data_IF_151873146132
#
_entry.id   IF_151873146132
#
_cell.length_a   1.000
_cell.length_b   1.000
_cell.length_c   1.000
_cell.angle_alpha   90.00
_cell.angle_beta   90.00
_cell.angle_gamma   90.00
#
_symmetry.space_group_name_H-M   'P 1'
#
loop_
_entity.id
_entity.type
_entity.pdbx_description
1 polymer ?
#
# COMPACT_ATOMS: atom_id res chain seq x y z
N UNK A 1 15.74 -19.80 28.17
CA UNK A 1 14.57 -19.92 29.56
C UNK A 1 15.18 -19.26 30.70
N UNK A 2 14.72 -18.11 31.06
CA UNK A 2 14.48 -16.60 31.67
C UNK A 2 13.87 -15.98 31.25
N UNK A 3 12.37 -15.87 31.69
CA UNK A 3 11.32 -15.11 31.64
C UNK A 3 11.08 -14.19 32.93
N UNK A 4 12.04 -12.69 32.45
CA UNK A 4 11.72 -12.02 33.29
C UNK A 4 9.92 -11.34 33.51
N UNK A 5 9.11 -11.89 34.39
CA UNK A 5 8.22 -11.21 34.66
C UNK A 5 7.17 -10.85 33.56
N UNK A 6 6.32 -12.00 33.49
CA UNK A 6 4.78 -11.31 32.82
C UNK A 6 4.01 -10.44 33.89
N UNK A 7 4.00 -9.31 33.29
CA UNK A 7 3.31 -8.36 33.70
C UNK A 7 1.87 -8.84 33.77
N UNK A 8 1.09 -8.74 35.08
CA UNK A 8 -0.39 -9.34 35.31
C UNK A 8 -1.36 -8.92 34.17
N UNK A 9 -2.32 -9.19 33.45
CA UNK A 9 -3.23 -8.89 32.77
C UNK A 9 -4.16 -7.93 32.99
N UNK A 10 -3.80 -7.56 34.21
CA UNK A 10 -5.06 -6.87 34.75
C UNK A 10 -5.18 -5.47 34.87
N UNK A 11 -4.42 -4.69 33.78
CA UNK A 11 -4.12 -3.53 33.70
C UNK A 11 -4.20 -2.89 31.98
N UNK A 12 -5.11 -3.41 31.14
CA UNK A 12 -5.27 -2.77 30.05
C UNK A 12 -6.03 -1.48 30.43
N UNK A 13 -5.91 -0.42 29.82
CA UNK A 13 -6.94 0.75 29.99
C UNK A 13 -7.97 0.64 30.07
N UNK A 14 -9.31 0.54 30.61
CA UNK A 14 -10.77 0.59 30.66
C UNK A 14 -11.10 1.62 29.40
N UNK A 15 -10.29 2.17 28.99
CA UNK A 15 -10.57 3.21 27.90
C UNK A 15 -9.32 3.66 26.68
N UNK A 16 -9.49 3.81 25.68
CA UNK A 16 -8.91 4.34 24.99
C UNK A 16 -8.35 5.96 25.28
N UNK A 17 -7.11 5.96 25.24
CA UNK A 17 -6.13 7.41 25.53
C UNK A 17 -6.47 8.28 24.91
N UNK A 18 -6.77 9.52 25.34
CA UNK A 18 -6.99 10.70 24.48
C UNK A 18 -5.73 11.97 24.11
N UNK A 19 -5.70 12.09 23.43
CA UNK A 19 -4.68 13.25 23.48
C UNK A 19 -5.33 14.46 24.64
N UNK A 20 -3.61 15.25 24.86
CA UNK A 20 -4.56 16.02 26.30
C UNK A 20 -5.02 17.53 25.04
N UNK A 21 -5.75 18.09 26.00
CA UNK A 21 -6.18 19.52 25.26
C UNK A 21 -4.46 20.23 24.60
N UNK A 22 -4.85 21.01 23.42
CA UNK A 22 -3.51 21.24 22.57
C UNK A 22 -3.91 22.79 21.79
N UNK A 23 -3.71 23.55 22.63
CA UNK A 23 -5.01 25.30 22.49
C UNK A 23 -3.45 26.03 21.99
N UNK A 24 -2.35 25.47 21.72
CA UNK A 24 -1.51 26.05 20.73
C UNK A 24 -1.72 25.40 19.22
N UNK A 25 -2.44 23.76 18.91
CA UNK A 25 -1.96 23.86 17.63
C UNK A 25 -3.17 24.56 16.92
N UNK A 26 -2.58 25.30 15.74
CA UNK A 26 -3.44 25.72 14.38
C UNK A 26 -4.36 25.22 13.72
N UNK A 27 -5.27 25.43 13.39
CA UNK A 27 -6.34 24.88 12.74
C UNK A 27 -5.66 23.82 11.26
N UNK A 28 -6.56 23.31 11.02
CA UNK A 28 -5.69 22.73 9.58
C UNK A 28 -5.43 23.52 8.46
N UNK A 29 -4.12 23.92 7.77
CA UNK A 29 -3.93 24.79 7.10
C UNK A 29 -4.02 24.33 5.42
N UNK A 30 -3.59 23.01 5.53
CA UNK A 30 -4.01 22.46 3.68
C UNK A 30 -4.70 22.16 2.89
N UNK A 31 -5.31 23.73 2.67
CA UNK A 31 -6.06 23.80 2.31
C UNK A 31 -6.02 24.56 1.16
N UNK A 32 -6.71 24.86 -0.74
CA UNK A 32 -6.57 25.73 -1.57
C UNK A 32 -6.33 27.26 -1.05
N UNK A 33 -5.27 28.29 -2.07
CA UNK A 33 -4.68 29.47 -1.86
C UNK A 33 -3.38 29.54 -0.84
N UNK A 34 -2.97 28.71 0.28
CA UNK A 34 -2.05 28.45 1.29
C UNK A 34 -0.68 28.13 0.50
N UNK A 35 0.09 29.42 0.33
CA UNK A 35 1.65 29.26 -0.27
C UNK A 35 2.49 29.10 0.52
N UNK A 36 3.47 27.89 0.62
CA UNK A 36 4.89 27.77 1.37
C UNK A 36 6.06 28.17 0.54
N UNK A 37 6.83 28.24 1.57
CA UNK A 37 8.35 28.46 0.33
C UNK A 37 9.09 27.57 1.27
N UNK A 38 9.44 26.89 0.58
CA UNK A 38 10.38 25.21 0.05
C UNK A 38 11.23 25.07 -0.02
N UNK A 39 12.64 24.65 0.54
CA UNK A 39 13.92 24.64 -0.04
C UNK A 39 14.21 23.22 0.21
N UNK A 40 15.33 22.58 -1.41
CA UNK A 40 15.40 21.15 -0.87
C UNK A 40 16.27 20.96 0.47
N UNK A 41 16.10 19.11 0.40
CA UNK A 41 16.27 18.74 1.94
C UNK A 41 16.76 17.08 1.25
N UNK A 42 18.08 16.93 1.79
CA UNK A 42 18.82 15.27 1.67
C UNK A 42 17.84 14.76 3.22
N UNK A 43 17.16 13.44 2.65
CA UNK A 43 16.06 12.51 3.49
C UNK A 43 16.93 11.79 4.66
N UNK A 44 16.69 11.56 5.64
CA UNK A 44 17.50 11.00 6.33
C UNK A 44 17.66 9.29 5.81
N UNK A 45 18.23 8.59 6.30
CA UNK A 45 18.31 6.74 5.65
C UNK A 45 17.15 6.23 6.45
N UNK A 46 16.41 5.68 5.21
CA UNK A 46 15.16 4.88 5.67
C UNK A 46 14.65 4.17 7.11
N UNK A 47 13.66 4.47 7.99
CA UNK A 47 13.89 3.52 9.06
C UNK A 47 12.43 2.95 9.36
N UNK A 48 11.89 2.54 10.46
CA UNK A 48 10.57 1.99 11.22
C UNK A 48 10.74 -0.11 10.64
N UNK A 49 9.11 0.17 10.42
CA UNK A 49 9.37 -1.35 10.82
C UNK A 49 9.76 -2.59 9.63
N UNK A 50 10.31 -1.79 8.57
CA UNK A 50 10.59 -2.11 7.36
C UNK A 50 11.91 -3.21 7.22
N UNK A 51 12.46 -3.45 7.97
CA UNK A 51 13.50 -4.25 8.53
C UNK A 51 14.77 -3.49 8.56
N UNK A 52 14.92 -2.11 8.63
CA UNK A 52 15.88 -1.15 8.78
C UNK A 52 16.35 -1.35 10.23
N UNK A 53 17.60 -1.46 9.89
CA UNK A 53 18.71 -1.59 11.57
C UNK A 53 18.23 -0.26 12.18
N UNK A 54 17.67 -0.53 13.41
CA UNK A 54 17.50 1.07 14.27
C UNK A 54 19.15 1.92 14.15
N UNK A 55 18.94 2.94 13.54
CA UNK A 55 19.81 3.90 14.23
C UNK A 55 20.04 4.32 15.22
N UNK A 56 20.97 5.25 15.80
CA UNK A 56 20.92 6.19 16.88
C UNK A 56 19.85 7.78 16.24
N UNK A 57 20.15 8.29 15.23
CA UNK A 57 19.34 9.12 14.67
C UNK A 57 17.53 9.34 14.90
N UNK A 58 17.03 8.42 15.13
CA UNK A 58 16.12 8.02 15.60
C UNK A 58 15.68 6.79 16.03
N UNK A 59 14.98 7.14 17.30
CA UNK A 59 13.80 6.01 18.11
C UNK A 59 12.68 6.11 18.12
N UNK A 60 11.79 5.27 18.27
CA UNK A 60 10.68 5.21 18.65
C UNK A 60 10.22 5.89 20.16
N UNK A 61 9.58 6.60 20.87
CA UNK A 61 9.64 7.17 21.94
C UNK A 61 8.27 5.91 22.95
N UNK A 62 8.54 5.65 23.77
CA UNK A 62 7.54 4.92 24.82
C UNK A 62 6.52 5.94 24.83
N UNK A 63 5.27 4.71 25.06
CA UNK A 63 3.99 5.16 24.80
C UNK A 63 3.93 6.49 26.14
N UNK A 64 4.19 5.92 27.23
CA UNK A 64 4.37 7.12 28.41
C UNK A 64 4.56 8.35 28.29
N UNK A 65 5.50 8.56 27.71
CA UNK A 65 6.63 9.79 27.43
C UNK A 65 5.67 11.01 26.57
N UNK A 66 5.18 9.90 25.59
CA UNK A 66 4.18 10.47 24.43
C UNK A 66 2.77 11.17 25.25
N UNK A 67 2.35 10.33 25.88
CA UNK A 67 1.26 10.69 26.61
C UNK A 67 1.12 11.91 27.87
N UNK A 68 2.51 12.38 27.78
CA UNK A 68 2.86 13.17 28.90
C UNK A 68 2.32 14.94 28.50
N UNK A 69 2.52 14.93 27.70
CA UNK A 69 2.65 16.29 26.76
C UNK A 69 1.03 16.64 25.84
N UNK A 70 1.21 17.77 25.36
CA UNK A 70 0.55 17.72 23.95
C UNK A 70 1.25 17.49 22.63
N UNK A 71 0.23 17.50 21.36
CA UNK A 71 0.75 17.18 20.38
C UNK A 71 1.99 18.32 19.53
N UNK A 72 1.46 19.40 19.11
CA UNK A 72 2.04 20.57 19.56
C UNK A 72 3.65 20.73 20.32
N UNK A 73 3.77 20.43 21.92
CA UNK A 73 4.66 20.47 22.33
C UNK A 73 5.76 18.94 22.06
N UNK A 74 5.24 17.71 21.87
CA UNK A 74 5.89 16.90 21.21
C UNK A 74 6.93 17.17 20.23
N UNK A 75 5.91 17.38 19.16
CA UNK A 75 6.22 18.21 17.88
C UNK A 75 7.40 19.04 18.30
N UNK A 76 7.44 19.92 18.76
CA UNK A 76 8.82 21.09 19.38
C UNK A 76 9.93 20.29 20.21
N UNK A 77 9.72 19.31 20.93
CA UNK A 77 10.75 18.56 22.00
C UNK A 77 11.44 17.70 21.21
N UNK A 78 10.55 16.62 20.13
CA UNK A 78 10.91 15.41 19.39
C UNK A 78 11.08 15.72 17.80
N UNK A 79 11.72 16.84 17.22
CA UNK A 79 11.83 17.21 16.23
C UNK A 79 12.34 16.31 14.91
N UNK A 80 11.61 15.96 13.95
CA UNK A 80 12.25 15.00 12.72
C UNK A 80 14.04 15.06 12.50
N UNK A 81 14.53 13.89 12.19
CA UNK A 81 15.60 13.78 12.06
C UNK A 81 16.13 15.22 11.22
N UNK A 82 17.85 15.39 11.73
CA UNK A 82 18.72 16.26 10.94
C UNK A 82 19.44 15.21 10.36
N UNK A 83 19.45 16.39 9.37
CA UNK A 83 20.53 15.80 7.98
C UNK A 83 21.38 16.60 7.46
N UNK A 84 22.25 16.46 7.05
CA UNK A 84 23.20 17.14 6.40
C UNK A 84 22.86 18.14 5.46
N UNK A 85 22.92 19.40 5.12
CA UNK A 85 22.32 20.79 4.07
C UNK A 85 22.51 19.48 2.92
N UNK A 86 21.01 20.28 2.43
CA UNK A 86 21.46 19.59 0.75
C UNK A 86 21.95 20.31 -0.22
N UNK A 87 22.96 19.97 -1.61
CA UNK A 87 23.88 20.62 -2.08
C UNK A 87 23.46 22.46 -2.74
N UNK A 88 22.04 22.14 -2.82
CA UNK A 88 21.11 23.48 -3.12
C UNK A 88 20.70 23.49 -1.78
N UNK A 89 21.01 23.70 -0.52
CA UNK A 89 19.83 24.66 0.35
C UNK A 89 19.42 25.36 0.63
N UNK A 90 20.63 26.67 -0.68
CA UNK A 90 19.98 28.33 -0.60
C UNK A 90 18.89 28.39 -1.74
N UNK A 91 18.42 27.31 -2.84
CA UNK A 91 17.79 27.35 -3.62
C UNK A 91 16.77 27.61 -2.73
N UNK A 92 15.34 28.33 -2.98
CA UNK A 92 13.99 28.28 -2.81
C UNK A 92 13.06 28.30 -3.60
N UNK A 93 11.90 27.54 -3.29
CA UNK A 93 11.02 27.83 -4.71
C UNK A 93 9.75 28.01 -3.42
N UNK A 94 8.80 29.10 -4.54
CA UNK A 94 7.19 28.90 -3.81
C UNK A 94 6.29 27.91 -4.45
N UNK A 95 5.83 27.29 -3.19
CA UNK A 95 4.49 26.20 -3.69
C UNK A 95 3.35 26.62 -3.10
N UNK A 96 2.34 26.93 -4.02
CA UNK A 96 1.27 27.29 -3.85
C UNK A 96 -0.02 25.78 -4.23
N UNK A 97 -0.76 25.59 -3.02
CA UNK A 97 -1.66 24.33 -2.95
C UNK A 97 -2.71 25.00 -3.78
N UNK A 98 -3.07 24.35 -4.88
CA UNK A 98 -4.43 24.40 -5.49
C UNK A 98 -5.78 23.32 -5.05
N UNK A 99 -5.41 22.75 -4.50
CA UNK A 99 -6.49 21.39 -4.23
C UNK A 99 -6.14 20.29 -3.25
N UNK A 100 -6.71 20.34 -2.01
CA UNK A 100 -6.35 18.79 -1.40
C UNK A 100 -6.68 17.85 -2.46
N UNK A 101 -6.04 17.19 -1.85
CA UNK A 101 -6.48 15.71 -2.90
C UNK A 101 -6.83 14.46 -1.95
N UNK A 102 -5.66 14.71 -1.10
CA UNK A 102 -6.67 13.89 0.27
C UNK A 102 -5.61 14.41 1.55
N UNK A 103 -6.48 15.34 1.99
CA UNK A 103 -5.93 16.29 2.72
C UNK A 103 -7.04 16.40 4.18
N UNK A 104 -6.93 15.91 5.03
CA UNK A 104 -8.00 15.66 6.69
C UNK A 104 -7.24 15.66 7.74
N UNK A 105 -6.92 15.82 8.97
CA UNK A 105 -6.85 16.00 10.08
C UNK A 105 -6.48 14.54 10.57
N UNK A 106 -5.08 14.15 11.18
CA UNK A 106 -5.35 12.46 11.91
C UNK A 106 -5.17 11.64 10.39
N UNK A 107 -4.84 11.65 9.50
CA UNK A 107 -4.92 11.26 8.32
C UNK A 107 -3.28 10.65 8.00
N UNK A 108 -2.33 11.16 8.91
CA UNK A 108 -1.02 10.79 8.59
C UNK A 108 -0.84 11.88 7.16
N UNK A 109 0.25 11.41 6.14
CA UNK A 109 0.73 12.51 5.02
C UNK A 109 -0.48 12.95 4.52
N UNK A 110 -0.69 14.05 4.00
CA UNK A 110 -1.68 15.20 3.27
C UNK A 110 -0.74 15.37 1.82
N UNK A 111 -1.75 15.24 1.33
CA UNK A 111 -1.83 14.81 -0.58
C UNK A 111 -2.71 15.86 -1.08
N UNK A 112 -1.85 17.14 -1.42
CA UNK A 112 -2.44 18.31 -2.27
C UNK A 112 -1.40 18.39 -3.63
N UNK A 113 -2.08 18.81 -4.37
CA UNK A 113 -2.34 19.08 -5.98
C UNK A 113 -1.27 20.61 -5.78
N UNK A 114 -0.19 20.85 -6.32
CA UNK A 114 -0.12 22.86 -6.47
C UNK A 114 1.09 23.25 -7.72
N UNK A 115 1.13 24.13 -7.26
CA UNK A 115 2.20 24.95 -8.39
C UNK A 115 3.63 25.09 -7.61
N UNK A 116 4.63 25.35 -8.93
CA UNK A 116 5.90 25.85 -7.94
C UNK A 116 6.31 27.11 -8.90
N UNK A 117 6.66 28.28 -8.08
CA UNK A 117 6.69 29.56 -8.50
C UNK A 117 5.70 30.33 -9.18
N UNK A 118 6.12 31.00 -10.46
CA UNK A 118 5.05 31.36 -11.61
C UNK A 118 4.54 30.35 -12.25
N UNK A 119 5.31 29.52 -12.61
CA UNK A 119 4.91 28.35 -13.84
C UNK A 119 3.32 27.41 -13.29
N UNK A 120 2.73 28.12 -13.90
CA UNK A 120 0.78 27.71 -13.54
C UNK A 120 0.97 26.73 -14.44
N UNK A 121 1.52 26.04 -15.53
CA UNK A 121 1.22 25.36 -16.46
C UNK A 121 1.57 23.98 -16.62
N UNK A 122 2.38 23.93 -14.95
CA UNK A 122 2.32 22.49 -14.82
C UNK A 122 1.90 22.22 -13.49
N UNK A 123 1.08 21.36 -13.22
CA UNK A 123 0.54 20.64 -11.75
C UNK A 123 2.17 19.75 -11.44
N UNK A 124 1.91 19.32 -9.96
CA UNK A 124 2.63 18.71 -9.16
C UNK A 124 1.69 18.07 -8.32
N UNK A 125 1.96 17.50 -7.57
CA UNK A 125 1.77 16.66 -6.08
C UNK A 125 2.72 16.61 -5.25
N UNK A 126 2.04 17.51 -4.44
CA UNK A 126 2.77 17.69 -2.81
C UNK A 126 2.66 16.83 -1.70
N UNK A 127 3.53 15.71 -1.48
CA UNK A 127 2.89 15.01 0.30
C UNK A 127 3.63 15.24 1.29
N UNK A 128 2.76 15.91 2.11
CA UNK A 128 3.66 16.79 3.53
C UNK A 128 3.68 15.60 4.61
N UNK A 129 4.76 15.82 5.04
CA UNK A 129 4.67 14.93 6.59
C UNK A 129 4.52 15.81 7.87
N UNK A 130 3.52 16.34 7.74
CA UNK A 130 3.44 17.42 9.40
C UNK A 130 3.20 16.14 10.71
N UNK A 131 3.81 15.99 11.29
CA UNK A 131 3.55 15.14 12.57
C UNK A 131 2.31 16.09 13.37
N UNK A 132 2.25 17.45 13.36
CA UNK A 132 1.59 18.09 14.09
C UNK A 132 -0.40 17.63 13.69
N UNK A 133 -0.05 17.31 12.22
CA UNK A 133 -1.78 16.48 11.61
C UNK A 133 -1.72 15.38 11.53
N UNK A 134 -0.27 14.41 12.34
CA UNK A 134 -0.85 13.01 12.08
C UNK A 134 -1.96 12.51 13.59
N UNK A 135 -2.61 11.50 12.97
CA UNK A 135 -2.90 10.98 14.45
C UNK A 135 -2.62 10.79 15.70
N UNK A 136 -2.68 11.29 16.50
CA UNK A 136 -1.84 11.62 17.94
C UNK A 136 -2.25 10.38 18.84
N UNK A 137 -3.38 10.11 18.61
CA UNK A 137 -3.59 8.12 19.24
C UNK A 137 -3.84 7.43 17.87
N UNK A 138 -3.44 5.89 18.37
CA UNK A 138 -3.56 5.20 17.07
C UNK A 138 -5.29 4.88 17.40
N UNK A 139 -5.48 4.79 15.91
CA UNK A 139 -7.05 4.20 15.26
C UNK A 139 -7.71 3.00 15.58
N UNK A 140 -6.88 1.87 16.09
CA UNK A 140 -7.31 0.73 16.52
C UNK A 140 -7.55 0.82 18.19
N UNK A 141 -6.31 0.83 18.23
CA UNK A 141 -6.38 0.69 19.98
C UNK A 141 -6.49 1.71 20.73
N UNK A 142 -6.38 2.76 19.88
CA UNK A 142 -6.38 4.24 20.98
C UNK A 142 -5.22 4.54 21.57
N UNK A 143 -4.20 3.96 21.53
CA UNK A 143 -2.96 4.45 22.73
C UNK A 143 -2.15 5.35 21.65
N UNK A 144 -1.47 6.11 22.64
CA UNK A 144 -0.40 7.30 22.30
C UNK A 144 0.81 7.03 20.93
N UNK A 145 0.89 7.83 19.91
CA UNK A 145 1.97 7.78 18.91
C UNK A 145 2.44 8.39 18.67
N UNK A 146 3.55 8.12 18.78
CA UNK A 146 4.96 9.40 18.32
C UNK A 146 4.90 9.43 16.59
N UNK A 147 3.79 10.42 16.78
CA UNK A 147 4.09 11.30 15.34
C UNK A 147 5.04 11.69 14.58
N UNK A 148 6.10 12.52 15.04
CA UNK A 148 7.14 12.53 14.84
C UNK A 148 8.52 11.09 14.44
N UNK A 149 8.25 10.09 15.10
CA UNK A 149 8.27 8.96 14.83
C UNK A 149 7.99 8.40 12.83
N UNK A 150 6.40 8.66 13.39
CA UNK A 150 5.48 8.51 12.38
C UNK A 150 5.80 8.74 10.77
N UNK A 151 5.72 10.46 10.95
CA UNK A 151 6.06 11.17 9.94
C UNK A 151 7.23 11.20 9.16
N UNK A 152 8.67 10.98 9.43
CA UNK A 152 9.51 11.09 9.57
C UNK A 152 9.96 9.49 8.70
N UNK A 153 9.68 8.87 9.41
CA UNK A 153 9.57 7.38 9.05
C UNK A 153 9.03 7.18 7.85
N UNK A 154 7.70 7.29 7.50
CA UNK A 154 7.15 7.52 6.36
C UNK A 154 7.57 8.32 5.28
N UNK A 155 8.48 9.37 5.35
CA UNK A 155 8.89 10.37 4.52
C UNK A 155 10.10 9.77 4.26
N UNK A 156 10.97 9.42 4.67
CA UNK A 156 12.13 8.82 4.55
C UNK A 156 12.21 7.44 3.83
N UNK A 157 10.99 6.58 4.16
CA UNK A 157 11.20 5.33 3.10
C UNK A 157 10.45 5.60 2.02
N UNK A 158 9.90 6.70 1.72
CA UNK A 158 8.84 7.28 0.51
C UNK A 158 10.45 7.96 -0.47
N UNK A 159 10.64 8.80 0.04
CA UNK A 159 11.75 9.19 -0.37
C UNK A 159 13.06 8.65 -0.84
N UNK A 160 13.52 7.62 -0.19
CA UNK A 160 14.49 6.61 -0.22
C UNK A 160 13.93 5.62 -1.91
N UNK A 161 13.05 5.16 -1.97
CA UNK A 161 11.82 4.66 -3.00
C UNK A 161 12.44 5.37 -4.16
N UNK A 162 11.68 6.15 -4.09
CA UNK A 162 12.04 7.40 -5.42
C UNK A 162 13.50 8.04 -5.66
N UNK A 163 14.16 7.73 -4.57
CA UNK A 163 15.35 8.54 -5.43
C UNK A 163 16.15 6.87 -5.51
N UNK A 164 16.26 5.81 -5.59
CA UNK A 164 16.40 4.17 -5.65
C UNK A 164 15.78 4.03 -7.26
N UNK A 165 14.51 4.48 -7.38
CA UNK A 165 14.28 4.39 -8.98
C UNK A 165 14.52 5.60 -9.73
N UNK A 166 14.64 6.52 -9.66
CA UNK A 166 14.80 7.95 -10.44
C UNK A 166 16.36 7.36 -10.51
N UNK A 167 17.68 7.05 -9.43
CA UNK A 167 18.89 6.69 -9.92
C UNK A 167 18.88 5.49 -10.92
N UNK A 168 18.11 4.56 -10.67
CA UNK A 168 17.72 3.56 -11.66
C UNK A 168 17.09 3.77 -13.56
N UNK A 169 16.91 5.23 -13.25
CA UNK A 169 15.91 5.85 -14.88
C UNK A 169 14.85 5.30 -15.06
N UNK A 170 14.03 4.88 -14.20
CA UNK A 170 12.56 4.32 -14.23
C UNK A 170 11.19 5.03 -13.58
N UNK A 171 11.87 6.54 -12.89
CA UNK A 171 10.73 7.20 -12.15
C UNK A 171 9.68 7.67 -13.68
N UNK A 172 8.39 7.91 -13.54
CA UNK A 172 7.69 8.22 -14.37
C UNK A 172 7.25 6.54 -15.44
N UNK A 173 8.31 5.87 -15.47
CA UNK A 173 7.61 5.05 -15.57
C UNK A 173 6.43 3.65 -15.26
N UNK A 174 6.77 3.45 -14.20
CA UNK A 174 5.87 2.38 -13.24
C UNK A 174 5.12 3.58 -12.27
N UNK A 175 6.02 4.72 -11.53
CA UNK A 175 5.39 5.35 -10.44
C UNK A 175 5.21 6.69 -10.94
N UNK A 176 4.86 7.44 -10.48
CA UNK A 176 4.58 9.28 -10.99
C UNK A 176 6.75 9.55 -10.81
N UNK A 177 6.98 10.37 -11.72
CA UNK A 177 7.80 11.29 -11.54
C UNK A 177 8.36 11.97 -10.23
N UNK A 178 9.82 11.77 -9.81
CA UNK A 178 10.34 12.38 -8.71
C UNK A 178 10.86 14.02 -9.23
N UNK A 179 10.28 14.89 -8.14
CA UNK A 179 10.84 15.99 -8.52
C UNK A 179 12.09 16.59 -7.23
N UNK A 180 11.99 15.52 -6.22
CA UNK A 180 12.75 15.70 -5.29
C UNK A 180 12.23 16.12 -3.71
N UNK A 181 12.97 16.29 -3.07
CA UNK A 181 12.73 16.15 -1.48
C UNK A 181 12.79 17.67 -0.95
N UNK A 182 11.63 18.08 0.23
CA UNK A 182 11.98 19.49 0.42
C UNK A 182 11.49 19.43 2.06
N UNK A 183 12.02 20.65 2.20
CA UNK A 183 11.52 21.23 3.61
C UNK A 183 10.98 22.69 3.82
N UNK A 184 10.40 22.58 4.83
CA UNK A 184 9.68 24.07 4.79
C UNK A 184 9.35 24.20 6.38
N UNK A 185 9.30 25.59 6.65
CA UNK A 185 9.42 25.70 7.98
C UNK A 185 7.89 26.07 8.41
N UNK A 186 7.14 25.79 9.69
CA UNK A 186 5.96 26.27 10.00
C UNK A 186 5.58 26.86 11.79
N UNK A 187 4.96 27.69 11.91
CA UNK A 187 5.02 28.70 12.82
C UNK A 187 4.10 27.69 13.66
N UNK A 188 3.75 27.92 15.45
CA UNK A 188 2.96 27.44 16.18
C UNK A 188 2.34 29.17 16.54
N UNK A 189 0.49 29.56 16.18
CA UNK A 189 0.32 30.15 16.97
C UNK A 189 0.94 31.04 18.56
N UNK A 190 1.23 31.85 18.16
CA UNK A 190 1.39 33.21 19.87
C UNK A 190 2.66 32.73 19.86
N UNK A 191 3.62 32.25 18.92
CA UNK A 191 5.03 31.98 19.50
C UNK A 191 6.24 32.38 18.34
N UNK A 192 7.19 32.14 18.43
CA UNK A 192 8.27 32.33 17.57
C UNK A 192 8.84 31.19 17.09
N UNK A 193 8.37 30.17 17.58
CA UNK A 193 8.80 28.68 17.57
C UNK A 193 8.38 28.11 15.85
N UNK A 194 9.32 27.31 15.78
CA UNK A 194 8.86 26.98 14.23
C UNK A 194 9.30 25.36 14.19
N UNK A 195 8.26 24.61 13.41
CA UNK A 195 8.60 23.12 13.41
C UNK A 195 8.90 23.34 11.99
N UNK A 196 10.02 22.29 11.53
CA UNK A 196 10.31 21.89 10.47
C UNK A 196 9.22 20.60 9.77
N UNK A 197 8.92 21.12 8.74
CA UNK A 197 7.84 19.68 7.65
C UNK A 197 8.65 19.71 6.40
N UNK A 198 8.91 18.04 6.42
CA UNK A 198 9.10 16.95 5.16
C UNK A 198 8.19 17.35 3.91
N UNK A 199 8.22 17.13 2.52
CA UNK A 199 7.38 16.70 1.81
C UNK A 199 8.37 16.33 0.68
N UNK A 200 7.52 14.96 -0.06
CA UNK A 200 8.59 15.00 -1.58
C UNK A 200 7.73 15.68 -2.71
N UNK A 201 7.96 15.72 -4.01
CA UNK A 201 7.41 16.58 -5.09
C UNK A 201 7.14 15.48 -5.83
N UNK A 202 6.00 14.61 -6.68
CA UNK A 202 5.56 14.18 -7.59
C UNK A 202 4.86 14.84 -8.66
N UNK A 203 4.94 13.69 -9.57
CA UNK A 203 4.24 13.74 -11.02
C UNK A 203 2.31 14.01 -10.51
N UNK A 204 1.80 15.08 -11.27
CA UNK A 204 0.37 15.07 -10.88
C UNK A 204 0.48 14.05 -11.95
N UNK A 205 -1.05 13.11 -11.45
CA UNK A 205 -0.98 11.96 -12.22
C UNK A 205 -2.77 12.51 -12.43
N UNK A 206 -3.22 12.92 -13.57
CA UNK A 206 -4.62 12.80 -13.80
C UNK A 206 -4.95 11.56 -14.38
N UNK A 207 -5.84 11.06 -12.83
CA UNK A 207 -6.18 9.57 -13.06
C UNK A 207 -6.78 9.19 -11.75
N UNK A 208 -7.30 8.04 -11.72
CA UNK A 208 -8.22 7.34 -10.32
C UNK A 208 -7.47 6.27 -10.36
N UNK A 209 -7.90 6.59 -8.75
CA UNK A 209 -7.20 4.98 -8.08
C UNK A 209 -8.33 4.14 -7.83
N UNK A 210 -7.92 2.90 -8.19
CA UNK A 210 -8.85 1.53 -8.18
C UNK A 210 -9.82 1.42 -7.15
N UNK A 211 -9.50 2.23 -6.06
CA UNK A 211 -9.85 1.76 -4.63
C UNK A 211 -11.48 2.72 -4.87
N UNK A 212 -11.19 4.09 -5.51
CA UNK A 212 -12.27 4.84 -5.50
C UNK A 212 -12.79 4.71 -6.65
N UNK A 213 -12.61 4.11 -7.53
CA UNK A 213 -13.77 3.09 -8.86
C UNK A 213 -14.51 2.12 -8.08
N UNK A 214 -14.03 1.22 -7.19
CA UNK A 214 -14.89 0.72 -6.78
C UNK A 214 -15.56 0.98 -5.46
N UNK A 215 -15.30 2.09 -5.13
CA UNK A 215 -16.55 2.48 -3.99
C UNK A 215 -17.25 3.49 -4.45
N UNK A 216 -16.99 3.73 -5.59
CA UNK A 216 -17.77 5.37 -6.11
C UNK A 216 -18.88 4.99 -5.87
N UNK A 217 -19.67 4.16 -5.65
CA UNK A 217 -21.33 4.32 -5.06
C UNK A 217 -21.70 3.72 -4.05
N UNK A 218 -20.63 3.75 -3.01
CA UNK A 218 -20.45 2.88 -1.78
C UNK A 218 -21.41 1.49 -1.67
N UNK A 219 -21.32 0.97 -2.43
CA UNK A 219 -21.85 -0.74 -3.10
C UNK A 219 -20.65 -1.69 -3.44
N UNK A 220 -19.58 -0.80 -3.69
CA UNK A 220 -18.65 -1.79 -4.89
C UNK A 220 -19.01 -2.25 -5.98
N UNK A 221 -20.33 -1.28 -6.63
CA UNK A 221 -21.02 -1.06 -8.06
C UNK A 221 -19.93 -0.77 -9.32
N UNK A 222 -19.09 0.46 -8.84
CA UNK A 222 -18.45 0.97 -9.79
C UNK A 222 -16.91 0.24 -10.47
N UNK A 223 -17.33 -1.25 -10.08
CA UNK A 223 -16.30 -2.56 -11.03
C UNK A 223 -17.42 -2.69 -11.95
N UNK A 224 -18.74 -2.45 -11.94
CA UNK A 224 -19.70 -2.57 -13.23
C UNK A 224 -19.24 -1.69 -14.20
N UNK A 225 -18.87 -0.32 -14.32
CA UNK A 225 -18.12 0.56 -14.87
C UNK A 225 -17.20 0.02 -15.71
N UNK A 226 -16.55 -1.00 -15.41
CA UNK A 226 -15.70 -1.39 -16.36
C UNK A 226 -15.59 -3.17 -16.79
N UNK A 227 -15.12 -3.04 -18.08
CA UNK A 227 -15.32 -4.86 -18.54
C UNK A 227 -14.20 -5.32 -18.14
N UNK A 228 -14.94 -7.17 -17.43
CA UNK A 228 -14.25 -7.93 -17.38
C UNK A 228 -12.88 -8.33 -17.40
N UNK A 229 -12.55 -8.40 -19.07
CA UNK A 229 -11.27 -8.31 -19.76
C UNK A 229 -10.50 -6.93 -18.79
N UNK A 230 -10.98 -6.00 -18.98
CA UNK A 230 -10.16 -4.79 -18.96
C UNK A 230 -9.54 -4.55 -17.45
N UNK A 231 -10.65 -4.92 -16.32
CA UNK A 231 -10.07 -5.32 -15.16
C UNK A 231 -8.69 -5.97 -14.66
N UNK A 232 -8.59 -7.39 -15.82
CA UNK A 232 -7.79 -8.10 -15.96
C UNK A 232 -6.53 -7.52 -16.46
N UNK A 233 -6.44 -6.65 -17.08
CA UNK A 233 -5.81 -6.26 -18.14
C UNK A 233 -4.74 -4.96 -17.31
N UNK A 234 -5.77 -4.52 -16.40
CA UNK A 234 -5.27 -3.33 -15.40
C UNK A 234 -4.40 -4.08 -14.07
N UNK A 235 -5.32 -5.03 -14.21
CA UNK A 235 -4.06 -5.66 -12.78
C UNK A 235 -3.04 -6.12 -12.98
N UNK A 236 -3.00 -7.08 -14.52
CA UNK A 236 -1.39 -7.48 -15.11
C UNK A 236 -0.67 -5.78 -15.08
N UNK A 237 -1.10 -5.09 -15.93
CA UNK A 237 -0.19 -3.98 -15.49
C UNK A 237 0.07 -3.48 -14.48
N UNK A 238 -0.63 -3.39 -13.52
CA UNK A 238 -0.33 -2.97 -12.06
C UNK A 238 1.14 -4.28 -11.70
N UNK A 239 0.72 -5.24 -12.01
CA UNK A 239 1.55 -6.42 -11.42
C UNK A 239 2.72 -6.44 -12.10
N UNK A 240 2.67 -6.05 -13.29
CA UNK A 240 4.37 -5.76 -13.99
C UNK A 240 5.05 -4.80 -13.71
N UNK A 241 4.22 -3.75 -13.12
CA UNK A 241 4.85 -2.14 -12.25
C UNK A 241 5.20 -2.78 -11.38
N UNK A 242 4.67 -3.44 -10.02
CA UNK A 242 5.11 -3.79 -9.00
C UNK A 242 6.15 -5.16 -9.00
N UNK A 243 5.94 -5.93 -10.12
CA UNK A 243 7.52 -6.73 -10.62
C UNK A 243 8.56 -5.73 -10.95
N UNK A 244 8.64 -4.86 -11.98
CA UNK A 244 9.82 -3.95 -12.17
C UNK A 244 10.65 -3.21 -11.10
N UNK A 245 9.01 -2.62 -10.38
CA UNK A 245 9.97 -2.00 -9.05
C UNK A 245 11.00 -2.73 -8.21
N UNK A 246 10.29 -4.04 -7.72
CA UNK A 246 10.85 -5.05 -7.22
C UNK A 246 12.58 -5.48 -7.83
N UNK A 247 12.43 -5.60 -9.18
CA UNK A 247 13.87 -5.78 -10.31
C UNK A 247 14.64 -4.66 -9.29
N UNK A 248 14.22 -3.32 -9.94
CA UNK A 248 15.64 -2.15 -8.97
C UNK A 248 15.45 -2.27 -7.55
N UNK A 249 15.16 -3.02 -6.50
CA UNK A 249 15.42 -3.28 -5.67
C UNK A 249 14.35 -2.56 -4.80
N UNK A 250 13.24 -1.93 -4.99
CA UNK A 250 12.52 -1.36 -4.37
C UNK A 250 11.27 -2.41 -3.71
N UNK A 251 10.32 -2.67 -3.02
CA UNK A 251 9.52 -3.64 -2.58
C UNK A 251 8.58 -2.31 -1.99
N UNK A 252 7.31 -2.91 -2.93
CA UNK A 252 6.13 -1.79 -2.03
C UNK A 252 5.76 -1.89 -1.11
N UNK A 253 5.74 -3.04 -0.27
CA UNK A 253 4.92 -3.49 0.71
C UNK A 253 3.35 -3.39 1.04
N UNK A 254 2.65 -2.30 0.33
CA UNK A 254 1.77 -1.95 0.18
C UNK A 254 1.02 -2.02 -1.39
N UNK A 255 1.02 -3.73 -1.95
CA UNK A 255 0.28 -3.77 -3.19
C UNK A 255 -1.31 -3.70 -3.01
N UNK A 256 -2.11 -2.83 -3.19
CA UNK A 256 -3.94 -2.59 -2.91
C UNK A 256 -4.06 -1.61 -3.92
N UNK A 257 -5.70 -2.12 -4.21
CA UNK A 257 -6.05 -1.33 -4.83
C UNK A 257 -6.15 0.49 -4.77
N UNK A 258 -5.92 1.14 -3.51
CA UNK A 258 -6.13 2.05 -3.12
C UNK A 258 -4.53 3.04 -3.76
N UNK A 259 -3.46 1.88 -4.12
CA UNK A 259 -1.85 2.36 -4.44
C UNK A 259 -1.73 2.14 -6.12
N UNK A 260 -2.93 1.96 -6.95
CA UNK A 260 -3.02 1.50 -7.89
C UNK A 260 -3.47 2.62 -8.92
N UNK A 261 -3.10 3.61 -9.57
CA UNK A 261 -3.89 4.65 -10.39
C UNK A 261 -4.06 4.42 -11.67
N UNK A 262 -5.25 4.42 -12.48
CA UNK A 262 -5.18 4.59 -13.68
C UNK A 262 -5.21 5.78 -14.00
N UNK A 263 -4.37 6.53 -15.38
CA UNK A 263 -3.71 7.55 -15.38
C UNK A 263 -4.60 7.38 -17.19
N UNK A 264 -5.39 8.36 -17.61
CA UNK A 264 -5.58 8.64 -19.19
C UNK A 264 -4.20 8.16 -19.87
N UNK A 265 -4.02 7.91 -20.77
CA UNK A 265 -3.28 8.11 -21.87
C UNK A 265 -3.00 9.45 -22.26
N UNK A 266 -2.33 10.21 -21.78
CA UNK A 266 -1.66 11.60 -22.12
C UNK A 266 -1.59 11.13 -23.63
N UNK A 267 -2.20 12.58 -24.43
CA UNK A 267 -2.19 12.63 -25.82
C UNK A 267 -0.65 13.02 -26.12
N UNK A 268 -0.15 12.42 -25.48
CA UNK A 268 2.01 12.55 -25.39
C UNK A 268 2.24 11.80 -27.23
N UNK A 269 2.33 12.43 -28.30
CA UNK A 269 2.82 12.22 -29.40
C UNK A 269 2.18 10.87 -30.03
N UNK A 270 1.62 10.22 -30.48
CA UNK A 270 1.86 9.95 -31.79
C UNK A 270 1.18 8.18 -31.86
N UNK A 271 1.17 7.25 -30.29
CA UNK A 271 0.57 6.57 -30.32
C UNK A 271 -0.94 6.23 -29.72
N UNK A 272 -1.82 5.98 -30.87
CA UNK A 272 -3.01 5.85 -30.22
C UNK A 272 -3.29 4.08 -29.30
N UNK A 273 -2.49 4.44 -27.98
CA UNK A 273 -2.67 3.16 -27.28
C UNK A 273 -3.85 3.73 -26.74
N UNK A 274 -5.24 3.19 -26.38
CA UNK A 274 -6.19 2.94 -25.71
C UNK A 274 -6.25 2.21 -24.91
N UNK A 275 -4.99 1.73 -24.34
CA UNK A 275 -4.25 1.23 -23.26
C UNK A 275 -4.15 2.01 -21.91
N UNK A 276 -4.56 2.39 -20.69
CA UNK A 276 -4.29 3.17 -19.98
C UNK A 276 -2.92 3.23 -19.07
N UNK A 277 -2.27 4.05 -18.68
CA UNK A 277 -1.17 3.88 -18.13
C UNK A 277 -1.38 3.71 -16.73
N UNK A 278 -1.18 2.53 -15.90
CA UNK A 278 -1.23 2.16 -14.50
C UNK A 278 0.14 2.43 -14.02
N UNK A 279 0.10 3.18 -13.05
CA UNK A 279 0.73 3.57 -11.85
C UNK A 279 0.70 3.29 -10.44
N UNK A 280 1.90 2.58 -9.91
CA UNK A 280 2.07 2.58 -8.72
C UNK A 280 2.39 4.04 -7.63
N UNK A 281 1.71 4.23 -6.54
CA UNK A 281 1.89 5.00 -5.62
C UNK A 281 1.76 4.72 -4.02
N UNK A 282 2.43 5.58 -3.43
CA UNK A 282 2.34 5.39 -1.69
C UNK A 282 3.34 4.67 -1.38
N UNK A 283 4.65 4.97 -1.08
CA UNK A 283 5.83 4.15 -1.35
C UNK A 283 6.15 4.53 0.04
N UNK A 284 5.01 4.93 1.16
CA UNK A 284 5.92 5.19 2.18
C UNK A 284 6.04 3.98 3.45
N UNK A 285 5.12 2.45 2.82
CA UNK A 285 5.90 1.51 3.67
C UNK A 285 6.81 0.48 2.76
N UNK A 286 7.73 1.26 1.91
CA UNK A 286 8.32 0.79 0.93
C UNK A 286 9.46 -0.21 1.95
N UNK A 287 10.31 -1.01 0.66
CA UNK A 287 11.58 -1.21 1.34
C UNK A 287 12.98 -1.27 0.27
N UNK A 288 13.57 -0.44 0.81
CA UNK A 288 14.73 -0.63 -0.09
C UNK A 288 15.82 -0.87 -0.02
N UNK A 289 16.04 -1.72 -0.24
CA UNK A 289 17.05 -3.12 -0.50
C UNK A 289 18.51 -2.50 -0.52
N UNK A 290 18.78 -1.96 -1.29
CA UNK A 290 19.99 -1.52 -1.70
C UNK A 290 20.08 -0.65 -0.67
N UNK A 291 19.77 0.13 0.18
CA UNK A 291 20.21 1.27 1.46
C UNK A 291 20.80 0.12 2.19
N UNK A 292 22.03 0.94 2.97
CA UNK A 292 23.17 0.50 4.02
C UNK A 292 22.65 -0.55 4.95
N UNK A 293 21.76 0.36 5.39
CA UNK A 293 20.88 0.10 6.84
C UNK A 293 20.12 -0.75 6.77
N UNK A 294 19.69 -1.85 5.85
CA UNK A 294 18.49 -2.82 5.66
C UNK A 294 19.20 -3.96 5.68
N UNK A 295 18.75 -4.76 7.17
CA UNK A 295 19.00 -5.86 7.44
C UNK A 295 19.67 -7.03 6.99
N UNK A 296 18.56 -7.04 5.50
CA UNK A 296 18.89 -8.02 5.46
C UNK A 296 19.29 -8.22 4.04
N UNK A 297 19.68 -7.27 3.82
CA UNK A 297 20.52 -7.01 2.27
C UNK A 297 21.60 -7.61 1.82
N UNK A 298 22.17 -8.44 2.25
CA UNK A 298 22.92 -9.85 2.15
C UNK A 298 22.01 -11.08 0.88
N UNK A 299 20.90 -11.33 1.88
CA UNK A 299 20.33 -12.20 1.14
C UNK A 299 19.69 -11.76 -0.28
N UNK A 300 19.36 -10.68 -0.56
CA UNK A 300 19.37 -9.72 -1.95
C UNK A 300 20.43 -9.94 -3.06
N UNK A 301 21.22 -9.25 -2.35
CA UNK A 301 22.89 -9.19 -3.34
C UNK A 301 23.53 -10.52 -4.08
N UNK A 302 22.93 -12.20 -3.36
CA UNK A 302 23.23 -12.69 -3.72
C UNK A 302 23.35 -13.68 -5.16
N UNK A 303 22.11 -13.34 -5.82
CA UNK A 303 21.37 -13.53 -6.85
C UNK A 303 20.55 -12.55 -7.60
N UNK A 304 21.41 -11.47 -8.10
CA UNK A 304 20.62 -10.68 -9.87
C UNK A 304 19.88 -11.94 -10.85
N UNK A 305 18.74 -11.60 -10.58
CA UNK A 305 18.30 -12.34 -11.79
C UNK A 305 18.31 -11.33 -12.88
N UNK A 306 18.89 -11.64 -14.07
CA UNK A 306 19.30 -11.10 -15.26
C UNK A 306 17.84 -10.05 -15.66
N UNK A 307 16.45 -10.67 -15.46
CA UNK A 307 15.46 -10.21 -16.30
C UNK A 307 14.90 -10.05 -14.97
N UNK A 308 13.76 -9.20 -14.24
CA UNK A 308 12.35 -9.28 -13.84
C UNK A 308 11.82 -10.47 -13.13
N UNK A 309 11.52 -10.78 -12.30
CA UNK A 309 10.57 -12.40 -12.27
C UNK A 309 9.34 -12.14 -12.68
N UNK A 310 8.94 -13.09 -13.74
CA UNK A 310 7.56 -12.85 -14.13
C UNK A 310 6.68 -13.06 -13.25
N UNK A 311 5.56 -12.13 -13.08
CA UNK A 311 4.50 -11.68 -12.48
C UNK A 311 4.16 -12.83 -11.97
N UNK A 312 3.62 -13.71 -13.21
CA UNK A 312 3.43 -15.69 -12.95
C UNK A 312 3.65 -15.90 -11.25
N UNK A 313 5.08 -15.81 -11.33
CA UNK A 313 5.60 -16.80 -9.97
C UNK A 313 5.25 -15.73 -8.57
N UNK A 314 5.02 -14.80 -8.99
CA UNK A 314 4.66 -13.71 -7.71
C UNK A 314 3.46 -14.18 -6.67
N UNK A 315 2.71 -14.15 -8.15
CA UNK A 315 0.96 -13.91 -8.04
C UNK A 315 0.00 -15.73 -8.12
N UNK A 316 1.76 -16.67 -8.10
CA UNK A 316 1.10 -18.31 -8.27
C UNK A 316 0.24 -18.60 -7.10
N UNK A 317 -1.17 -19.47 -7.26
CA UNK A 317 -1.68 -20.01 -6.38
C UNK A 317 -2.66 -19.00 -5.85
N UNK A 318 -3.46 -18.49 -6.63
CA UNK A 318 -4.95 -17.43 -6.38
C UNK A 318 -4.56 -16.06 -6.28
N UNK A 319 -5.95 -15.25 -6.27
CA UNK A 319 -6.29 -14.00 -6.48
C UNK A 319 -5.78 -13.29 -4.88
N UNK A 320 -4.94 -12.28 -5.45
CA UNK A 320 -4.77 -11.57 -4.06
C UNK A 320 -6.05 -10.89 -3.38
N UNK A 321 -6.24 -10.94 -2.20
CA UNK A 321 -6.89 -10.82 -1.19
C UNK A 321 -7.52 -9.07 -1.68
N UNK A 322 -6.53 -8.42 -2.06
CA UNK A 322 -6.75 -7.06 -1.66
C UNK A 322 -7.32 -6.84 -2.98
N UNK A 323 -7.56 -7.49 -4.17
CA UNK A 323 -7.79 -7.34 -5.28
C UNK A 323 -9.27 -8.34 -5.83
N UNK A 324 -9.75 -9.12 -4.55
CA UNK A 324 -10.93 -10.33 -4.87
C UNK A 324 -12.10 -9.47 -5.50
N UNK A 325 -12.57 -8.04 -5.15
CA UNK A 325 -13.63 -7.26 -5.68
C UNK A 325 -13.32 -6.75 -7.20
N UNK A 326 -11.92 -6.80 -7.00
CA UNK A 326 -11.15 -5.83 -8.98
C UNK A 326 -11.37 -6.79 -9.60
N UNK A 327 -10.71 -8.29 -9.55
CA UNK A 327 -10.75 -9.34 -10.52
C UNK A 327 -12.16 -10.06 -10.77
N UNK A 328 -12.29 -10.09 -12.02
CA UNK A 328 -13.81 -10.84 -12.52
C UNK A 328 -13.57 -12.25 -12.00
N UNK A 329 -15.19 -12.81 -11.70
CA UNK A 329 -15.35 -14.26 -11.58
C UNK A 329 -15.49 -14.87 -13.21
N UNK A 330 -14.64 -16.05 -13.63
CA UNK A 330 -14.58 -17.21 -12.19
C UNK A 330 -12.95 -16.96 -11.32
N UNK A 331 -12.21 -15.71 -12.22
CA UNK A 331 -10.75 -16.27 -11.74
C UNK A 331 -10.29 -15.25 -10.39
N UNK A 332 -11.38 -14.73 -9.68
CA UNK A 332 -11.27 -14.48 -8.02
C UNK A 332 -11.78 -15.60 -7.39
N UNK A 333 -12.43 -16.80 -7.69
CA UNK A 333 -12.97 -17.34 -6.99
C UNK A 333 -12.08 -18.85 -7.14
N UNK A 334 -11.74 -19.06 -8.36
CA UNK A 334 -11.36 -20.53 -8.79
C UNK A 334 -10.12 -20.10 -9.14
N UNK A 335 -8.57 -20.98 -7.89
CA UNK A 335 -7.22 -20.59 -8.30
C UNK A 335 -6.49 -21.39 -9.67
N UNK A 336 -7.26 -22.67 -9.89
CA UNK A 336 -6.48 -23.41 -10.93
C UNK A 336 -7.13 -22.47 -12.67
N UNK A 337 -8.58 -21.75 -12.20
CA UNK A 337 -8.74 -20.34 -13.61
C UNK A 337 -7.72 -19.04 -13.26
N UNK A 338 -7.30 -18.90 -12.38
CA UNK A 338 -6.45 -17.64 -12.34
C UNK A 338 -5.10 -17.72 -12.67
N UNK A 339 -4.45 -19.20 -11.99
CA UNK A 339 -3.48 -19.67 -12.66
C UNK A 339 -3.49 -19.98 -14.38
N UNK A 340 -4.30 -20.50 -14.84
CA UNK A 340 -4.67 -20.57 -16.09
C UNK A 340 -4.10 -19.02 -16.55
N UNK A 341 -4.68 -18.22 -16.10
CA UNK A 341 -4.98 -16.98 -16.62
C UNK A 341 -3.68 -16.12 -17.05
N UNK A 342 -2.58 -16.67 -15.60
CA UNK A 342 -1.29 -16.02 -15.26
C UNK A 342 -0.31 -16.60 -16.16
N UNK A 343 -0.88 -18.11 -16.52
CA UNK A 343 0.11 -18.54 -17.61
C UNK A 343 -0.33 -18.38 -19.18
N UNK A 344 -1.07 -18.03 -19.32
CA UNK A 344 -1.78 -17.22 -20.82
C UNK A 344 -0.69 -16.10 -21.14
N UNK A 345 -1.21 -14.85 -19.91
CA UNK A 345 -0.80 -13.29 -19.88
C UNK A 345 0.75 -13.47 -20.28
N UNK A 346 1.40 -14.77 -19.45
CA UNK A 346 2.87 -14.43 -18.54
C UNK A 346 3.23 -16.03 -19.69
N UNK A 347 3.74 -16.40 -20.50
CA UNK A 347 3.82 -17.65 -21.15
C UNK A 347 5.77 -17.85 -21.18
N UNK A 348 5.48 -19.22 -21.02
CA UNK A 348 7.20 -20.44 -20.57
C UNK A 348 7.16 -20.50 -22.22
N UNK A 349 8.46 -19.97 -22.71
CA UNK A 349 10.00 -19.48 -22.28
C UNK A 349 9.46 -17.78 -23.06
N UNK A 350 10.16 -17.32 -21.98
CA UNK A 350 9.62 -15.44 -21.57
C UNK A 350 10.85 -14.68 -22.15
N UNK A 351 11.31 -13.74 -23.31
CA UNK A 351 12.51 -13.03 -23.09
C UNK A 351 12.47 -11.80 -22.26
N UNK A 352 11.44 -11.68 -21.61
CA UNK A 352 11.24 -10.34 -20.56
C UNK A 352 10.86 -10.31 -19.38
N UNK A 353 11.01 -11.73 -19.11
CA UNK A 353 10.79 -12.54 -17.44
C UNK A 353 11.64 -13.07 -17.39
N UNK A 354 12.20 -13.24 -15.97
CA UNK A 354 13.39 -14.42 -15.66
C UNK A 354 12.20 -15.22 -15.04
N UNK A 355 12.30 -16.77 -15.28
CA UNK A 355 11.37 -17.93 -14.71
C UNK A 355 11.85 -18.38 -13.69
N UNK A 356 11.66 -18.07 -12.42
CA UNK A 356 12.41 -19.03 -11.45
C UNK A 356 11.19 -20.41 -10.98
N UNK A 357 12.19 -21.29 -10.89
CA UNK A 357 11.31 -23.13 -10.15
C UNK A 357 10.14 -22.55 -9.09
N UNK A 358 9.26 -23.16 -9.32
CA UNK A 358 7.96 -22.69 -8.20
C UNK A 358 8.61 -23.09 -6.84
N UNK A 359 8.89 -21.70 -5.70
CA UNK A 359 9.52 -22.42 -4.25
C UNK A 359 8.97 -23.09 -3.25
N UNK A 360 7.43 -22.76 -3.11
CA UNK A 360 6.55 -22.82 -2.20
C UNK A 360 6.07 -24.36 -2.69
N UNK A 361 5.87 -25.39 -1.66
CA UNK A 361 5.26 -27.38 -1.85
C UNK A 361 3.51 -26.68 -2.28
N UNK A 362 2.93 -25.42 -2.11
CA UNK A 362 1.43 -24.99 -2.65
C UNK A 362 1.79 -24.95 -3.97
N UNK A 363 2.27 -23.85 -4.31
CA UNK A 363 3.49 -23.85 -5.42
C UNK A 363 3.21 -24.78 -6.80
N UNK A 364 3.90 -25.76 -5.89
CA UNK A 364 4.29 -26.74 -6.89
C UNK A 364 2.56 -27.89 -7.23
N UNK A 365 2.31 -28.04 -6.07
CA UNK A 365 0.67 -28.60 -6.21
C UNK A 365 -0.25 -28.20 -7.31
N UNK A 366 -0.53 -26.82 -6.86
CA UNK A 366 -1.44 -26.05 -7.88
C UNK A 366 -1.09 -25.93 -9.62
N UNK A 367 0.58 -25.84 -9.21
CA UNK A 367 1.30 -26.00 -10.82
C UNK A 367 0.73 -27.07 -11.94
N UNK A 368 0.16 -27.82 -11.43
CA UNK A 368 -0.25 -29.62 -11.93
C UNK A 368 -1.61 -28.88 -12.47
N UNK A 369 -2.45 -28.11 -12.33
CA UNK A 369 -3.95 -28.47 -12.48
C UNK A 369 -4.44 -26.39 -13.02
N UNK A 370 -4.14 -26.54 -14.00
CA UNK A 370 -4.64 -25.09 -14.53
C UNK A 370 -5.94 -25.50 -15.68
N UNK A 371 -6.50 -24.14 -15.17
CA UNK A 371 -8.20 -24.30 -16.57
C UNK A 371 -8.07 -22.89 -17.02
N UNK A 372 -8.77 -22.63 -18.22
CA UNK A 372 -8.94 -21.75 -18.46
C UNK A 372 -10.23 -21.47 -18.91
N UNK A 373 -11.02 -20.19 -18.33
CA UNK A 373 -12.32 -19.75 -18.58
C UNK A 373 -12.01 -18.36 -19.09
N UNK A 374 -13.16 -17.70 -19.77
CA UNK A 374 -13.38 -16.53 -19.93
C UNK A 374 -13.73 -15.17 -18.51
N UNK A 375 -13.44 -14.37 -18.68
CA UNK A 375 -13.85 -13.66 -17.52
C UNK A 375 -15.11 -13.00 -17.82
N UNK A 376 -16.07 -13.04 -16.77
CA UNK A 376 -17.40 -13.09 -16.85
C UNK A 376 -18.09 -11.56 -16.39
N UNK A 377 -19.16 -11.62 -16.72
CA UNK A 377 -19.34 -9.92 -16.01
C UNK A 377 -20.15 -10.45 -14.44
N UNK A 378 -19.99 -9.55 -13.38
CA UNK A 378 -20.36 -10.30 -12.14
C UNK A 378 -21.88 -10.08 -11.86
N UNK A 379 -22.38 -9.89 -12.84
CA UNK A 379 -24.29 -10.21 -12.80
C UNK A 379 -24.89 -10.99 -13.23
N UNK A 380 -24.38 -11.92 -13.38
CA UNK A 380 -24.79 -13.38 -14.16
C UNK A 380 -24.34 -14.51 -13.56
N UNK A 381 -24.76 -15.88 -12.86
CA UNK A 381 -24.19 -17.02 -12.53
C UNK A 381 -23.90 -17.65 -13.77
N UNK A 382 -23.45 -17.55 -14.42
CA UNK A 382 -22.75 -18.11 -15.90
C UNK A 382 -22.39 -19.95 -15.29
N UNK A 383 -22.69 -20.80 -16.42
CA UNK A 383 -22.08 -21.71 -16.70
C UNK A 383 -20.76 -21.53 -17.52
N UNK A 384 -20.01 -21.79 -16.76
CA UNK A 384 -17.95 -21.77 -16.71
C UNK A 384 -18.07 -22.75 -17.96
N UNK A 385 -17.83 -22.51 -19.29
CA UNK A 385 -17.17 -23.50 -20.39
C UNK A 385 -15.24 -23.67 -19.53
N UNK A 386 -15.19 -24.88 -18.90
CA UNK A 386 -13.55 -25.03 -18.30
C UNK A 386 -13.10 -25.72 -19.45
N UNK A 387 -12.22 -25.39 -19.59
CA UNK A 387 -11.19 -26.36 -20.63
C UNK A 387 -9.37 -26.64 -19.75
N UNK A 388 -9.58 -27.82 -19.08
CA UNK A 388 -8.14 -28.23 -18.00
C UNK A 388 -7.15 -28.92 -19.28
N UNK A 389 -5.68 -28.03 -18.31
CA UNK A 389 -4.92 -28.44 -19.41
C UNK A 389 -3.92 -29.40 -17.88
N UNK A 390 -3.99 -30.22 -17.94
CA UNK A 390 -2.69 -30.93 -17.22
C UNK A 390 -1.14 -30.84 -17.16
N UNK A 391 -0.25 -30.05 -16.67
CA UNK A 391 0.81 -29.62 -16.72
C UNK A 391 1.94 -31.19 -16.47
N UNK A 392 2.58 -31.70 -17.34
CA UNK A 392 3.83 -32.34 -16.60
C UNK A 392 5.23 -31.12 -16.32
N UNK A 393 5.54 -31.06 -15.03
CA UNK A 393 6.61 -30.10 -14.56
C UNK A 393 7.89 -31.17 -14.98
N UNK A 394 8.86 -30.30 -15.60
CA UNK A 394 9.69 -31.17 -16.45
C UNK A 394 10.62 -31.71 -14.70
N UNK A 395 11.38 -32.84 -14.88
CA UNK A 395 12.05 -33.59 -14.03
C UNK A 395 13.05 -32.74 -13.55
N UNK A 396 13.26 -32.01 -12.83
CA UNK A 396 14.24 -31.81 -11.94
C UNK A 396 15.58 -32.48 -11.44
N UNK A 397 15.87 -33.04 -11.91
CA UNK A 397 17.16 -34.48 -11.56
C UNK A 397 18.04 -33.52 -11.16
N UNK A 398 18.00 -34.30 -9.70
CA UNK A 398 19.15 -33.86 -8.81
C UNK A 398 20.13 -35.11 -9.12
N UNK A 399 20.99 -34.48 -10.01
CA UNK A 399 22.26 -36.00 -10.30
C UNK A 399 22.63 -35.93 -8.85
N UNK A 400 22.80 -36.88 -7.89
CA UNK A 400 23.28 -37.23 -6.97
C UNK A 400 24.43 -37.57 -7.09
N UNK A 401 25.60 -37.23 -7.97
CA UNK A 401 27.29 -37.62 -8.10
C UNK A 401 27.94 -36.08 -8.17
N UNK A 402 28.37 -35.94 -6.78
CA UNK A 402 29.14 -35.35 -6.83
C UNK A 402 29.65 -34.93 -5.19
N UNK A 403 29.91 -36.06 -4.59
CA UNK A 403 30.46 -35.84 -2.90
C UNK A 403 31.19 -34.38 -2.45
N UNK A 404 31.07 -33.93 -1.19
CA UNK A 404 32.01 -33.58 -0.59
C UNK A 404 30.66 -32.60 0.51
N UNK A 405 30.53 -33.70 1.62
CA UNK A 405 29.99 -33.44 2.77
C UNK A 405 30.66 -32.25 3.40
N UNK A 406 30.39 -31.35 3.96
CA UNK A 406 31.18 -30.99 5.55
C UNK A 406 29.65 -30.90 5.90
N UNK A 407 30.06 -31.88 6.60
CA UNK A 407 28.47 -31.79 8.09
C UNK A 407 29.12 -30.75 8.77
N UNK A 408 28.99 -29.56 10.44
CA UNK A 408 28.45 -29.07 10.46
C UNK A 408 28.13 -27.33 9.81
N UNK A 409 26.73 -27.04 9.73
CA UNK A 409 26.50 -25.90 10.08
C UNK A 409 24.93 -26.50 10.88
N UNK A 410 24.85 -26.29 12.00
CA UNK A 410 24.05 -26.61 13.11
C UNK A 410 22.16 -25.76 12.76
N UNK A 411 21.78 -27.00 13.10
CA UNK A 411 20.41 -26.76 13.36
C UNK A 411 20.10 -25.21 13.83
N UNK A 412 19.45 -24.29 13.20
CA UNK A 412 19.28 -23.36 14.17
C UNK A 412 17.45 -23.97 13.84
N UNK A 413 17.49 -24.72 14.81
CA UNK A 413 15.91 -25.06 15.80
C UNK A 413 14.95 -23.19 14.98
N UNK A 414 13.80 -23.68 14.20
CA UNK A 414 12.91 -22.55 13.86
C UNK A 414 12.05 -22.96 15.35
N UNK A 415 12.62 -21.96 16.61
CA UNK A 415 11.27 -21.40 17.43
C UNK A 415 10.44 -20.73 16.54
N UNK A 416 9.62 -21.29 16.14
CA UNK A 416 8.14 -20.43 16.13
C UNK A 416 7.83 -20.37 17.58
N UNK A 417 8.12 -19.10 18.54
CA UNK A 417 6.92 -18.47 19.24
C UNK A 417 5.80 -18.43 18.74
N UNK A 418 4.87 -19.21 18.83
CA UNK A 418 3.68 -18.21 18.77
C UNK A 418 3.82 -16.73 19.84
N UNK A 419 3.63 -15.30 19.19
CA UNK A 419 3.30 -14.19 20.04
C UNK A 419 1.87 -13.56 19.18
N UNK A 420 1.06 -13.50 20.32
CA UNK A 420 -0.27 -12.87 19.82
C UNK A 420 -0.27 -11.65 19.05
N UNK A 421 -1.22 -11.15 18.49
CA UNK A 421 -1.94 -10.38 17.62
C UNK A 421 -2.88 -10.61 16.29
N UNK A 422 -4.18 -10.23 17.23
CA UNK A 422 -5.55 -10.83 16.54
C UNK A 422 -5.59 -9.97 15.78
N UNK A 423 -6.18 -10.32 14.58
CA UNK A 423 -6.99 -10.22 13.79
C UNK A 423 -7.77 -11.05 12.70
N UNK A 424 -9.15 -11.51 13.58
CA UNK A 424 -9.72 -12.98 13.12
C UNK A 424 -10.68 -12.06 12.15
N UNK A 425 -10.80 -13.30 10.63
CA UNK A 425 -11.62 -13.43 9.76
C UNK A 425 -13.06 -12.52 9.92
N UNK A 426 -13.85 -12.76 9.10
CA UNK A 426 -15.13 -11.79 9.15
C UNK A 426 -16.49 -13.04 9.06
N UNK A 427 -17.67 -13.22 10.05
CA UNK A 427 -17.97 -14.50 10.74
C UNK A 427 -19.04 -14.77 9.43
N UNK A 428 -19.13 -16.08 9.52
CA UNK A 428 -19.96 -16.85 8.71
C UNK A 428 -20.98 -17.13 9.69
N UNK A 429 -22.56 -16.69 8.17
CA UNK A 429 -23.39 -17.02 8.99
C UNK A 429 -23.68 -18.32 8.69
N UNK A 430 -24.19 -19.73 8.91
CA UNK A 430 -25.19 -20.72 8.45
C UNK A 430 -25.24 -21.60 9.80
N UNK A 431 -26.33 -21.65 9.92
CA UNK A 431 -27.31 -23.36 10.43
C UNK A 431 -28.55 -22.35 11.12
N UNK A 432 -29.82 -22.88 10.82
CA UNK A 432 -30.36 -24.33 10.10
C UNK A 432 -31.62 -24.43 10.24
N UNK A 433 -32.35 -24.87 9.31
CA UNK A 433 -33.98 -24.99 9.72
C UNK A 433 -34.52 -25.68 10.64
N UNK A 434 -35.50 -25.98 11.01
CA UNK A 434 -36.19 -27.06 10.64
C UNK A 434 -37.43 -27.02 10.20
N UNK A 435 -38.22 -28.15 9.34
CA UNK A 435 -39.13 -28.63 8.56
C UNK A 435 -40.01 -28.78 9.92
N UNK A 436 -41.16 -28.74 10.34
CA UNK A 436 -42.82 -29.33 9.24
C UNK A 436 -43.62 -28.59 10.14
N UNK A 437 -45.16 -27.95 8.83
CA UNK A 437 -46.25 -28.60 10.20
C UNK A 437 -47.23 -27.46 9.45
N UNK A 438 -47.94 -28.25 8.10
CA UNK A 438 -49.41 -28.40 7.64
C UNK A 438 -49.73 -27.01 7.37
N UNK A 439 -50.30 -26.56 6.07
CA UNK A 439 -51.38 -25.97 5.76
C UNK A 439 -52.60 -26.39 5.51
N UNK A 440 -54.29 -25.83 5.41
CA UNK A 440 -54.27 -24.70 4.14
C UNK A 440 -55.78 -24.16 4.54
N UNK A 441 -55.69 -23.09 3.79
CA UNK A 441 -57.10 -22.57 3.63
C UNK A 441 -57.49 -21.08 4.13
N UNK A 442 -58.28 -19.91 3.51
CA UNK A 442 -59.46 -19.18 3.52
C UNK A 442 -59.15 -17.61 3.30
N UNK A 443 -59.76 -17.55 2.27
CA UNK A 443 -60.42 -16.38 1.87
C UNK A 443 -59.88 -15.02 2.21
N UNK A 444 -59.98 -14.13 1.19
CA UNK A 444 -60.34 -12.66 1.34
C UNK A 444 -61.70 -12.29 0.99
N UNK A 445 -62.01 -10.89 0.98
CA UNK A 445 -61.65 -9.54 1.32
C UNK A 445 -62.55 -8.32 2.05
N UNK A 446 -62.10 -7.45 1.89
CA UNK A 446 -63.03 -6.03 2.39
C UNK A 446 -62.26 -4.89 2.51
N UNK A 447 -61.76 -4.11 2.14
CA UNK A 447 -62.89 -2.71 1.84
C UNK A 447 -63.52 -2.09 3.18
N UNK A 448 -62.94 -0.90 3.22
CA UNK A 448 -63.37 -0.04 3.76
C UNK A 448 -62.63 1.56 4.30
N UNK A 449 -63.23 2.34 3.46
CA UNK A 449 -62.43 3.54 3.14
C UNK A 449 -63.02 5.15 3.92
N UNK A 450 -62.63 5.71 3.82
CA UNK A 450 -62.32 7.41 4.52
C UNK A 450 -62.37 7.91 5.91
N UNK A 451 -61.71 8.81 6.33
CA UNK A 451 -61.21 9.88 6.26
C UNK A 451 -61.25 11.17 6.96
N UNK A 452 -60.60 12.25 7.12
CA UNK A 452 -60.74 13.20 7.75
C UNK A 452 -60.12 13.42 8.67
N UNK A 453 -60.35 14.55 9.65
CA UNK A 453 -60.21 15.79 9.61
C UNK A 453 -59.18 16.62 10.75
N UNK A 454 -58.67 17.38 10.56
CA UNK A 454 -57.88 18.72 11.48
C UNK A 454 -57.69 18.18 12.53
N UNK A 455 -56.03 18.20 13.22
CA UNK A 455 -55.23 19.76 13.53
C UNK A 455 -53.73 19.62 13.87
#
# INVERSE_FOLDING_TARGET
MWIPNLVPLEDWPPRPWVPLPDPRRPDFPYHSGLTLKIRPHTPPHPFGLTGYTKGPERRYAAFEEVAKVSQSEWCLRNPLAETPPHPNATETQTLEIVQGIASKDGRGAQIVRCYLGEDKNRSYVAKIYDPLYYSYADREFGSPVDVTYMADSHYSREAAAFEDLKAAGVDGQFTPKYYGSWTFDMGLPGTSEVRPVRLVLLEWLNGVDLWSIMERDGTNNGIHTMPPEKRLEIFAKAAEAETNVTFHRVLHRDFSPRNVMIVDAATSEGVNSHTPRVVLIDFNNSTCIKRPNFRDRQFYNNAPYPLPVSPRYNWWGGCPNEFLHWVPDPHRSDDAVFNGWLEQRWPDPSTEYFLPPFKLPRHRATAKLIEYASPVPDTEPVFVQVYSRRYSLPSVGWSSDGGNSPSELGEAKSSRSRDDSGESDPPRSGNGSPRSGSEPDGTSPSQGTLGGVDK
#
